data_IF_767890690298
#
_entry.id   IF_767890690298
#
_cell.length_a   1.000
_cell.length_b   1.000
_cell.length_c   1.000
_cell.angle_alpha   90.00
_cell.angle_beta   90.00
_cell.angle_gamma   90.00
#
_symmetry.space_group_name_H-M   'P 1'
#
loop_
_entity.id
_entity.type
_entity.pdbx_description
1 polymer ?
#
# COMPACT_ATOMS: atom_id res chain seq x y z
N UNK A 1 8.20 7.90 -17.98
CA UNK A 1 6.53 7.82 -17.80
C UNK A 1 5.98 7.93 -18.53
N UNK A 2 4.64 7.25 -18.85
CA UNK A 2 3.55 7.61 -19.74
C UNK A 2 3.14 9.25 -19.19
N UNK A 3 2.46 9.67 -20.16
CA UNK A 3 1.68 10.65 -19.39
C UNK A 3 0.47 10.52 -18.72
N UNK A 4 -0.04 9.77 -18.66
CA UNK A 4 -1.31 9.22 -17.49
C UNK A 4 -0.43 8.79 -16.72
N UNK A 5 0.52 8.33 -16.29
CA UNK A 5 1.68 7.79 -14.74
C UNK A 5 1.55 9.18 -14.24
N UNK A 6 2.24 10.31 -14.94
CA UNK A 6 2.36 11.48 -13.88
C UNK A 6 1.19 12.21 -13.92
N UNK A 7 0.39 12.04 -14.37
CA UNK A 7 -1.17 13.11 -14.45
C UNK A 7 -1.35 12.56 -12.67
N UNK A 8 -1.61 11.40 -12.98
CA UNK A 8 -1.91 10.13 -11.59
C UNK A 8 -1.46 10.67 -10.80
N UNK A 9 0.08 10.20 -10.57
CA UNK A 9 1.28 10.61 -9.38
C UNK A 9 1.15 11.89 -9.21
N UNK A 10 0.97 13.05 -9.89
CA UNK A 10 0.72 14.57 -9.64
C UNK A 10 -0.76 15.26 -8.89
N UNK A 11 -1.88 13.78 -9.05
CA UNK A 11 -2.90 14.48 -8.67
C UNK A 11 -2.63 13.73 -7.23
N UNK A 12 -2.31 12.76 -7.38
CA UNK A 12 -2.27 12.12 -5.54
C UNK A 12 -1.85 12.74 -4.85
N UNK A 13 -0.15 13.07 -5.02
CA UNK A 13 0.61 13.80 -4.14
C UNK A 13 -0.13 15.58 -4.20
N UNK A 14 -1.01 15.85 -4.72
CA UNK A 14 -1.99 16.82 -4.75
C UNK A 14 -2.82 16.94 -3.62
N UNK A 15 -3.54 15.44 -3.37
CA UNK A 15 -4.16 15.59 -2.27
C UNK A 15 -5.46 14.89 -3.29
N UNK A 16 -5.44 14.94 -4.67
CA UNK A 16 -6.55 14.76 -5.53
C UNK A 16 -6.98 13.32 -5.51
N UNK A 17 -8.28 12.71 -5.76
CA UNK A 17 -8.63 11.14 -5.74
C UNK A 17 -8.96 11.04 -7.75
N UNK A 18 -8.10 10.12 -8.06
CA UNK A 18 -7.88 9.73 -9.57
C UNK A 18 -8.65 8.21 -9.67
N UNK A 19 -8.79 8.20 -10.86
CA UNK A 19 -9.06 6.76 -11.39
C UNK A 19 -8.47 6.18 -12.63
N UNK A 20 -7.51 5.27 -12.19
CA UNK A 20 -7.03 4.86 -13.33
C UNK A 20 -7.07 3.91 -14.14
N UNK A 21 -7.50 4.11 -15.72
CA UNK A 21 -7.85 3.08 -16.64
C UNK A 21 -6.62 2.75 -17.74
N UNK A 22 -6.01 1.76 -17.12
CA UNK A 22 -4.54 1.06 -17.97
C UNK A 22 -4.90 -0.08 -18.33
N UNK A 23 -4.31 -0.82 -19.65
CA UNK A 23 -3.87 -2.19 -19.83
C UNK A 23 -2.89 -2.15 -19.14
N UNK A 24 -2.95 -3.88 -18.79
CA UNK A 24 -1.87 -4.49 -18.28
C UNK A 24 -0.31 -4.29 -18.96
N UNK A 25 0.67 -3.78 -18.18
CA UNK A 25 1.85 -3.55 -18.61
C UNK A 25 1.76 -1.84 -19.29
N UNK A 26 0.94 -1.31 -18.73
CA UNK A 26 1.45 0.27 -18.31
C UNK A 26 1.43 0.99 -17.52
N UNK A 27 2.64 0.18 -16.66
CA UNK A 27 3.67 0.63 -15.40
C UNK A 27 2.58 1.82 -14.43
N UNK A 28 1.25 1.37 -13.82
CA UNK A 28 0.48 1.72 -12.84
C UNK A 28 1.32 1.13 -11.69
N UNK A 29 2.62 0.87 -11.34
CA UNK A 29 3.18 0.63 -10.09
C UNK A 29 4.00 1.95 -9.87
N UNK A 30 4.20 2.93 -11.22
CA UNK A 30 4.79 3.88 -11.31
C UNK A 30 3.84 4.91 -10.42
N UNK A 31 2.52 4.85 -10.55
CA UNK A 31 1.41 5.83 -10.02
C UNK A 31 1.79 5.84 -8.45
N UNK A 32 2.03 4.49 -7.99
CA UNK A 32 2.40 4.29 -6.33
C UNK A 32 3.42 4.64 -6.18
N UNK A 33 4.70 4.44 -6.50
CA UNK A 33 6.05 4.47 -6.20
C UNK A 33 6.64 6.27 -6.22
N UNK A 34 5.86 6.88 -7.52
CA UNK A 34 5.90 8.22 -7.51
C UNK A 34 5.97 8.69 -6.10
N UNK A 35 4.71 9.10 -5.71
CA UNK A 35 4.38 9.21 -4.03
C UNK A 35 4.90 9.01 -3.04
N UNK A 36 5.35 7.79 -3.06
CA UNK A 36 5.95 7.32 -1.92
C UNK A 36 7.49 7.69 -1.59
N UNK A 37 8.48 7.96 -2.77
CA UNK A 37 9.49 8.77 -3.23
C UNK A 37 9.42 10.30 -3.18
N UNK A 38 8.62 11.15 -3.08
CA UNK A 38 8.60 12.44 -3.27
C UNK A 38 7.86 12.70 -1.41
N UNK A 39 7.23 11.69 -0.77
CA UNK A 39 6.71 12.71 0.31
C UNK A 39 7.14 11.29 1.63
N UNK A 40 8.38 11.60 1.63
CA UNK A 40 9.22 10.77 3.05
C UNK A 40 8.22 10.65 4.15
N UNK A 41 8.00 9.93 5.55
CA UNK A 41 7.46 10.09 6.47
C UNK A 41 5.93 9.23 6.30
N UNK A 42 4.95 8.85 5.33
CA UNK A 42 4.45 8.77 5.04
C UNK A 42 3.91 7.25 4.45
N UNK A 43 2.57 6.85 4.22
CA UNK A 43 2.53 5.50 4.34
C UNK A 43 1.34 5.52 2.85
N UNK A 44 1.56 4.85 2.18
CA UNK A 44 0.71 4.14 1.24
C UNK A 44 -0.03 2.86 1.67
N UNK A 45 -0.81 2.61 1.85
CA UNK A 45 -1.77 1.48 1.72
C UNK A 45 -2.34 1.25 0.12
N UNK A 46 -1.98 -0.11 -0.33
CA UNK A 46 -1.90 -0.87 -1.78
C UNK A 46 -3.05 -1.80 -1.28
N UNK A 47 -5.04 -1.53 -1.94
CA UNK A 47 -5.41 -3.09 -1.24
C UNK A 47 -5.51 -3.87 -3.12
N UNK A 48 -5.05 -4.90 -2.58
CA UNK A 48 -4.78 -5.80 -3.80
C UNK A 48 -5.45 -7.08 -3.23
N UNK A 49 -6.22 -7.57 -4.29
CA UNK A 49 -7.40 -9.03 -4.43
C UNK A 49 -6.44 -10.23 -3.85
N UNK A 50 -5.37 -10.68 -4.84
CA UNK A 50 -4.66 -11.93 -4.29
C UNK A 50 -3.29 -11.50 -4.06
N UNK A 51 -3.19 -12.60 -3.22
CA UNK A 51 -1.79 -13.16 -2.12
C UNK A 51 -0.98 -13.10 -3.43
N UNK A 52 -1.10 -13.89 -4.57
CA UNK A 52 0.13 -14.19 -5.57
C UNK A 52 0.22 -12.74 -6.25
N UNK A 53 -0.48 -11.67 -6.55
CA UNK A 53 -0.49 -10.63 -6.73
C UNK A 53 0.46 -9.50 -6.02
N UNK A 54 0.11 -9.95 -4.70
CA UNK A 54 0.74 -9.02 -3.40
C UNK A 54 2.40 -9.63 -3.70
N UNK A 55 2.91 -10.86 -3.36
CA UNK A 55 4.09 -11.38 -3.41
C UNK A 55 5.30 -10.50 -4.52
N UNK A 56 4.26 -10.82 -6.15
CA UNK A 56 4.87 -9.98 -7.27
C UNK A 56 5.05 -8.50 -6.85
N UNK A 57 4.58 -7.90 -6.16
CA UNK A 57 4.10 -6.33 -6.54
C UNK A 57 5.34 -5.88 -5.44
N UNK A 58 5.12 -6.82 -4.22
CA UNK A 58 6.62 -6.43 -3.13
C UNK A 58 7.58 -6.56 -3.54
N UNK A 59 7.78 -7.55 -4.41
CA UNK A 59 9.26 -7.67 -4.76
C UNK A 59 9.04 -6.90 -6.05
N UNK A 60 8.89 -6.34 -6.75
CA UNK A 60 9.16 -5.22 -7.89
C UNK A 60 9.32 -3.85 -6.65
N UNK A 61 9.18 -3.82 -6.16
CA UNK A 61 8.91 -1.89 -5.39
C UNK A 61 10.15 -1.98 -4.83
N UNK A 62 10.36 -3.48 -3.82
CA UNK A 62 11.63 -3.63 -3.53
C UNK A 62 13.03 -3.69 -4.24
N UNK A 63 12.99 -4.31 -5.54
CA UNK A 63 13.77 -4.47 -6.39
C UNK A 63 14.00 -3.73 -6.95
N UNK A 64 13.18 -3.14 -7.72
CA UNK A 64 12.93 -2.07 -8.93
C UNK A 64 13.39 -0.39 -8.46
N UNK A 65 12.36 -0.35 -7.36
CA UNK A 65 12.41 0.85 -6.55
C UNK A 65 12.83 1.23 -5.52
N UNK A 66 13.39 0.41 -4.47
CA UNK A 66 13.73 0.41 -3.66
C UNK A 66 13.01 1.05 -2.31
N UNK A 67 11.77 0.63 -2.49
CA UNK A 67 10.77 1.07 -1.27
C UNK A 67 10.40 0.12 -0.18
N UNK A 68 10.93 0.24 0.88
CA UNK A 68 10.57 -0.86 1.69
C UNK A 68 9.00 -1.36 1.62
N UNK A 69 8.55 -2.23 1.13
CA UNK A 69 7.15 -3.17 1.06
C UNK A 69 7.28 -4.10 2.01
N UNK A 70 5.81 -4.52 2.69
CA UNK A 70 5.47 -5.60 3.11
C UNK A 70 4.33 -5.98 2.16
N UNK A 71 3.60 -7.32 2.70
CA UNK A 71 2.24 -8.11 2.70
C UNK A 71 1.61 -8.05 3.57
N UNK A 72 0.32 -7.77 3.76
CA UNK A 72 -0.16 -7.91 4.71
C UNK A 72 -1.44 -8.53 4.32
N UNK A 73 -1.17 -9.78 4.94
CA UNK A 73 -2.36 -10.82 4.55
C UNK A 73 -2.75 -12.22 6.07
N UNK A 74 -3.41 -12.99 5.55
CA UNK A 74 -3.00 -14.62 6.78
C UNK A 74 -1.42 -14.40 7.00
N UNK A 75 -0.72 -15.16 6.22
CA UNK A 75 0.50 -15.16 6.55
C UNK A 75 1.34 -14.67 6.73
N UNK A 76 0.75 -12.86 7.45
CA UNK A 76 1.47 -11.99 7.95
C UNK A 76 1.96 -12.70 8.82
N UNK A 77 3.51 -12.55 9.43
CA UNK A 77 4.45 -12.79 10.87
C UNK A 77 3.49 -11.95 11.89
N UNK A 78 3.33 -12.82 12.87
CA UNK A 78 2.90 -11.92 13.90
C UNK A 78 4.33 -11.08 15.03
N UNK A 79 5.19 -11.23 13.99
CA UNK A 79 6.54 -10.76 14.93
C UNK A 79 6.40 -9.52 15.20
N UNK A 80 5.70 -9.06 16.90
CA UNK A 80 5.68 -7.62 17.92
C UNK A 80 7.08 -6.74 17.31
N UNK A 81 8.33 -6.85 16.34
CA UNK A 81 9.07 -6.05 16.31
C UNK A 81 8.76 -5.29 14.95
N UNK A 82 8.43 -6.74 14.04
CA UNK A 82 7.86 -6.28 12.40
C UNK A 82 6.62 -5.02 12.63
N UNK A 83 5.53 -5.54 13.32
CA UNK A 83 4.17 -4.56 13.59
C UNK A 83 4.98 -3.18 14.46
N UNK A 84 5.82 -3.20 15.20
CA UNK A 84 6.44 -2.28 15.92
C UNK A 84 7.18 -1.43 15.06
N UNK A 85 7.52 -1.53 13.75
CA UNK A 85 8.50 -1.04 12.70
C UNK A 85 6.99 -0.45 11.80
N UNK A 86 6.00 -1.09 11.53
CA UNK A 86 5.15 -0.70 10.62
C UNK A 86 4.22 0.39 11.84
N UNK A 87 4.00 0.28 12.20
CA UNK A 87 3.20 0.91 13.20
C UNK A 87 4.14 3.08 13.31
N UNK A 88 5.31 2.58 14.00
CA UNK A 88 6.90 3.97 13.55
C UNK A 88 6.69 4.45 12.17
N UNK A 89 5.81 4.05 10.92
CA UNK A 89 5.68 4.00 9.70
C UNK A 89 7.26 3.95 9.12
N UNK A 90 8.22 3.19 9.66
CA UNK A 90 9.67 2.03 8.80
C UNK A 90 9.58 1.83 7.89
N UNK A 91 8.37 1.07 7.74
CA UNK A 91 7.62 0.56 6.22
C UNK A 91 6.39 1.48 5.21
N UNK A 92 7.28 2.17 4.48
CA UNK A 92 6.51 3.07 3.94
C UNK A 92 5.22 2.33 2.99
N UNK A 93 5.42 1.33 2.13
CA UNK A 93 4.63 0.74 1.54
C UNK A 93 3.54 -0.64 2.04
N UNK A 94 2.78 -0.84 2.41
CA UNK A 94 1.77 -1.86 2.74
C UNK A 94 0.54 -2.21 1.46
N UNK A 95 0.87 -3.47 1.52
CA UNK A 95 0.17 -3.93 0.24
C UNK A 95 -0.76 -5.15 1.25
N UNK A 96 -2.22 -4.63 1.25
CA UNK A 96 -3.53 -5.01 2.07
C UNK A 96 -4.29 -6.10 1.22
N UNK A 97 -4.60 -7.27 1.87
CA UNK A 97 -5.45 -7.99 1.15
C UNK A 97 -7.33 -7.92 1.77
N UNK A 98 -8.26 -7.57 0.98
CA UNK A 98 -9.79 -7.05 1.74
C UNK A 98 -10.21 -7.63 2.75
N UNK A 99 -9.85 -8.88 3.17
CA UNK A 99 -10.27 -9.53 3.88
C UNK A 99 -9.27 -8.71 5.29
N UNK A 100 -8.38 -8.35 5.45
CA UNK A 100 -7.75 -7.09 6.55
C UNK A 100 -8.34 -6.26 7.23
N UNK A 101 -9.19 -6.21 6.71
CA UNK A 101 -10.29 -5.05 7.00
C UNK A 101 -11.68 -5.23 7.53
N UNK A 102 -12.00 -6.32 7.29
CA UNK A 102 -13.35 -7.41 8.06
C UNK A 102 -13.10 -7.94 9.12
N UNK A 103 -13.77 -8.49 10.31
CA UNK A 103 -13.97 -8.94 10.99
C UNK A 103 -14.00 -10.60 10.36
N UNK A 104 -12.55 -11.20 10.90
CA UNK A 104 -12.69 -12.39 10.36
C UNK A 104 -12.62 -13.40 11.71
N UNK A 105 -13.65 -14.62 11.53
CA UNK A 105 -14.10 -15.26 12.84
C UNK A 105 -14.38 -14.79 13.72
N UNK A 106 -14.98 -13.45 13.70
CA UNK A 106 -15.23 -12.66 14.96
C UNK A 106 -14.16 -11.51 15.83
N UNK A 107 -12.92 -11.85 15.36
CA UNK A 107 -11.82 -11.41 16.01
C UNK A 107 -11.68 -10.17 14.43
N UNK A 108 -11.09 -8.90 14.96
CA UNK A 108 -10.28 -8.03 14.33
C UNK A 108 -8.91 -8.00 13.44
N UNK A 109 -8.56 -8.57 12.31
CA UNK A 109 -7.31 -8.67 11.80
C UNK A 109 -5.84 -7.44 12.58
N UNK A 110 -4.71 -8.00 13.13
CA UNK A 110 -4.28 -7.21 13.43
C UNK A 110 -3.97 -5.68 12.70
N UNK A 111 -3.50 -5.78 11.67
CA UNK A 111 -3.78 -4.62 11.05
C UNK A 111 -5.30 -3.48 11.17
N UNK A 112 -6.48 -4.24 11.02
CA UNK A 112 -7.14 -3.42 11.82
C UNK A 112 -7.19 -2.51 13.54
N UNK A 113 -7.11 -3.25 13.75
CA UNK A 113 -6.13 -2.62 15.32
C UNK A 113 -5.61 -1.88 14.86
N UNK A 114 -3.68 -1.96 14.05
CA UNK A 114 -3.23 -0.46 13.90
C UNK A 114 -3.70 0.59 13.26
N UNK A 115 -4.60 0.09 12.75
CA UNK A 115 -5.65 1.43 11.90
C UNK A 115 -6.66 1.81 12.92
N UNK A 116 -6.84 1.88 14.19
CA UNK A 116 -7.18 2.53 15.28
C UNK A 116 -6.19 3.14 16.11
N UNK A 117 -5.02 3.08 15.47
CA UNK A 117 -3.43 3.94 16.54
C UNK A 117 -3.25 5.21 15.41
N UNK A 118 -3.89 6.27 16.41
CA UNK A 118 -3.87 7.50 15.76
C UNK A 118 -2.57 8.10 14.98
N UNK A 119 -1.30 7.00 15.80
CA UNK A 119 -0.33 7.64 15.26
C UNK A 119 0.26 7.00 14.21
N UNK A 120 -0.06 6.25 13.76
CA UNK A 120 -0.07 5.35 12.16
C UNK A 120 -1.31 5.79 11.37
N UNK A 121 -2.44 6.36 11.59
CA UNK A 121 -3.43 6.52 11.15
C UNK A 121 -3.25 7.97 10.15
N UNK A 122 -2.58 8.91 11.43
CA UNK A 122 -1.86 9.64 10.85
C UNK A 122 -1.15 9.85 9.42
N UNK A 123 -0.16 8.71 9.61
CA UNK A 123 0.91 8.91 8.92
C UNK A 123 0.20 8.06 7.15
N UNK A 124 -1.04 7.71 6.75
CA UNK A 124 -0.94 7.32 5.91
C UNK A 124 -1.78 8.44 4.99
N UNK A 125 -1.07 8.36 3.75
CA UNK A 125 -1.36 9.66 3.14
C UNK A 125 -2.01 9.25 2.22
N UNK A 126 -2.47 7.89 1.57
CA UNK A 126 -3.03 7.67 0.63
C UNK A 126 -3.20 6.32 0.42
N UNK A 127 -4.62 5.87 0.19
CA UNK A 127 -5.02 4.46 -0.30
C UNK A 127 -5.38 4.52 -1.79
N UNK A 128 -4.52 3.00 -2.11
CA UNK A 128 -4.36 2.65 -3.70
C UNK A 128 -5.39 1.21 -4.04
N UNK A 129 -6.13 1.31 -4.55
CA UNK A 129 -6.99 0.49 -4.81
C UNK A 129 -6.80 -0.38 -6.18
N UNK A 130 -5.86 -1.52 -6.39
CA UNK A 130 -5.82 -2.44 -7.44
C UNK A 130 -6.93 -3.35 -7.92
N UNK A 131 -7.31 -3.51 -9.41
CA UNK A 131 -8.12 -4.45 -9.85
C UNK A 131 -9.33 -3.40 -8.99
N UNK A 132 -9.60 -2.07 -9.31
CA UNK A 132 -10.90 -1.95 -8.71
C UNK A 132 -12.05 -2.15 -9.78
N UNK A 133 -12.21 -3.23 -10.83
CA UNK A 133 -13.22 -3.31 -11.90
C UNK A 133 -14.48 -4.46 -10.93
#
# INVERSE_FOLDING_TARGET
>A
PHQGQLEASLASTSGRDSAVIARTGYGKTLCIAVPLLLEPGTITLTVSPLKRLQMMQVRDFMQKYNIPTIAINEDTPQSPELWAKMAKGEIPHLIVQPEQFRMNHGHLPRLARLLNDRGFSSKIARVAIDEAH
#
